data_IF_284676874958
#
_entry.id   IF_284676874958
#
_cell.length_a   1.000
_cell.length_b   1.000
_cell.length_c   1.000
_cell.angle_alpha   90.00
_cell.angle_beta   90.00
_cell.angle_gamma   90.00
#
_symmetry.space_group_name_H-M   'P 1'
#
loop_
_entity.id
_entity.type
_entity.pdbx_description
1 polymer ?
#
# COMPACT_ATOMS: atom_id res chain seq x y z
N UNK A 1 10.72 -46.38 -41.26
CA UNK A 1 11.36 -45.61 -40.98
C UNK A 1 10.48 -44.30 -40.15
N UNK A 2 8.93 -44.45 -40.61
CA UNK A 2 8.38 -43.31 -39.73
C UNK A 2 8.20 -43.69 -38.21
N UNK A 3 7.94 -44.55 -37.50
CA UNK A 3 7.64 -45.16 -36.68
C UNK A 3 8.77 -44.41 -35.33
N UNK A 4 10.34 -44.60 -36.00
CA UNK A 4 11.37 -43.83 -35.68
C UNK A 4 11.42 -42.61 -35.06
N UNK A 5 10.80 -41.51 -35.89
CA UNK A 5 10.69 -40.16 -36.08
C UNK A 5 10.00 -39.82 -34.90
N UNK A 6 8.73 -40.32 -34.59
CA UNK A 6 7.79 -40.36 -33.71
C UNK A 6 8.43 -40.66 -32.32
N UNK A 7 8.55 -41.60 -32.00
CA UNK A 7 8.86 -41.79 -31.14
C UNK A 7 10.25 -40.86 -30.52
N UNK A 8 11.13 -40.16 -31.64
CA UNK A 8 11.99 -39.30 -31.09
C UNK A 8 11.66 -37.79 -30.60
N UNK A 9 10.40 -37.48 -31.18
CA UNK A 9 9.30 -36.04 -30.95
C UNK A 9 8.71 -36.22 -29.40
N UNK A 10 8.66 -37.25 -29.12
CA UNK A 10 8.22 -38.02 -27.79
C UNK A 10 8.73 -37.35 -26.56
N UNK A 11 10.18 -38.09 -26.84
CA UNK A 11 11.08 -38.05 -25.80
C UNK A 11 12.39 -36.35 -25.86
N UNK A 12 11.24 -35.56 -26.73
CA UNK A 12 12.24 -34.25 -26.78
C UNK A 12 10.98 -33.19 -26.16
N UNK A 13 9.93 -33.87 -25.96
CA UNK A 13 8.91 -32.52 -25.08
C UNK A 13 9.39 -32.80 -23.17
N UNK A 14 10.84 -32.55 -23.31
CA UNK A 14 10.75 -31.91 -21.91
C UNK A 14 9.85 -30.87 -21.18
N UNK A 15 9.42 -31.29 -20.34
CA UNK A 15 8.33 -30.71 -19.71
C UNK A 15 8.86 -28.70 -19.43
N UNK A 16 8.25 -28.29 -20.52
CA UNK A 16 8.49 -27.04 -20.09
C UNK A 16 7.22 -26.83 -18.91
N UNK A 17 7.67 -27.13 -17.60
CA UNK A 17 7.30 -26.86 -16.13
C UNK A 17 6.81 -25.68 -16.50
N UNK A 18 5.64 -25.02 -17.01
CA UNK A 18 4.89 -23.82 -16.72
C UNK A 18 4.89 -23.14 -15.41
N UNK A 19 6.09 -22.76 -15.12
CA UNK A 19 6.65 -22.13 -13.97
C UNK A 19 5.43 -21.53 -13.56
N UNK A 20 4.66 -21.87 -12.26
CA UNK A 20 3.59 -21.32 -11.64
C UNK A 20 3.38 -19.62 -11.75
N UNK A 21 2.57 -19.33 -12.23
CA UNK A 21 2.45 -18.00 -11.98
C UNK A 21 2.86 -17.33 -10.49
N UNK A 22 3.50 -16.14 -10.26
CA UNK A 22 3.81 -15.74 -8.89
C UNK A 22 2.63 -15.63 -7.92
N UNK A 23 3.14 -15.65 -6.87
CA UNK A 23 1.62 -15.62 -5.55
C UNK A 23 1.92 -13.99 -5.54
N UNK A 24 0.87 -13.77 -4.99
CA UNK A 24 0.79 -12.03 -4.24
C UNK A 24 1.99 -11.58 -3.47
N UNK A 25 2.50 -12.63 -2.53
CA UNK A 25 3.33 -12.34 -2.01
C UNK A 25 5.20 -12.14 -2.29
N UNK A 26 5.05 -12.92 -3.53
CA UNK A 26 6.29 -12.75 -4.40
C UNK A 26 6.50 -11.83 -5.10
N UNK A 27 5.13 -11.33 -5.99
CA UNK A 27 5.33 -10.09 -6.49
C UNK A 27 4.95 -8.75 -5.95
N UNK A 28 4.51 -8.97 -4.72
CA UNK A 28 5.20 -7.80 -3.34
C UNK A 28 6.61 -7.76 -3.26
N UNK A 29 7.29 -9.12 -3.39
CA UNK A 29 8.47 -8.54 -2.81
C UNK A 29 9.30 -7.95 -4.43
N UNK A 30 8.87 -8.59 -5.02
CA UNK A 30 9.71 -8.00 -6.17
C UNK A 30 9.37 -6.14 -6.66
N UNK A 31 7.86 -6.08 -6.03
CA UNK A 31 7.79 -4.94 -5.89
C UNK A 31 8.41 -3.98 -4.72
N UNK A 32 8.82 -4.44 -3.97
CA UNK A 32 9.31 -3.47 -2.74
C UNK A 32 10.93 -3.60 -3.35
N UNK A 33 11.24 -4.61 -3.78
CA UNK A 33 12.84 -4.36 -4.16
C UNK A 33 13.37 -3.69 -5.34
N UNK A 34 12.04 -3.66 -6.34
CA UNK A 34 11.88 -2.52 -7.37
C UNK A 34 12.02 -1.28 -7.01
N UNK A 35 10.83 -0.88 -6.09
CA UNK A 35 11.22 0.45 -4.92
C UNK A 35 12.47 0.70 -4.40
N UNK A 36 12.85 -0.12 -3.81
CA UNK A 36 13.89 -0.03 -3.24
C UNK A 36 15.70 0.53 -3.97
N UNK A 37 15.40 -0.19 -5.20
CA UNK A 37 16.59 0.05 -6.60
C UNK A 37 15.81 1.98 -6.61
N UNK A 38 14.92 1.97 -6.59
CA UNK A 38 14.00 3.35 -7.18
C UNK A 38 14.38 4.48 -6.77
N UNK A 39 14.13 4.26 -5.02
CA UNK A 39 14.60 4.98 -3.85
C UNK A 39 16.08 5.39 -3.85
N UNK A 40 17.12 4.51 -4.47
CA UNK A 40 18.01 5.26 -4.14
C UNK A 40 18.65 6.00 -5.36
N UNK A 41 18.19 5.66 -6.80
CA UNK A 41 18.56 6.13 -7.65
C UNK A 41 18.32 7.26 -7.92
N UNK A 42 16.64 7.80 -7.59
CA UNK A 42 16.19 9.29 -7.08
C UNK A 42 16.61 9.89 -5.99
N UNK A 43 16.90 8.97 -5.03
CA UNK A 43 17.43 9.72 -3.84
C UNK A 43 19.22 10.42 -4.42
N UNK A 44 19.42 9.91 -5.00
CA UNK A 44 21.09 10.16 -5.68
C UNK A 44 21.08 10.98 -6.75
N UNK A 45 19.77 11.41 -6.92
CA UNK A 45 19.27 12.73 -7.84
C UNK A 45 19.61 14.05 -6.85
N UNK A 46 18.61 13.61 -6.29
CA UNK A 46 18.41 14.83 -4.82
C UNK A 46 19.58 15.07 -4.05
N UNK A 47 20.28 14.28 -3.56
CA UNK A 47 21.66 14.10 -2.85
C UNK A 47 22.76 13.25 -3.26
N UNK A 48 23.40 13.82 -4.37
CA UNK A 48 24.75 13.54 -5.30
C UNK A 48 25.55 12.58 -4.03
N UNK A 49 25.53 13.04 -3.12
CA UNK A 49 26.41 12.21 -1.85
C UNK A 49 25.91 10.79 -1.69
N UNK A 50 24.77 10.67 -1.70
CA UNK A 50 24.13 9.33 -1.58
C UNK A 50 24.79 8.21 -1.98
N UNK A 51 25.30 7.15 -1.34
CA UNK A 51 25.72 5.61 -1.63
C UNK A 51 24.32 4.45 -1.73
N UNK A 52 24.50 3.38 -2.59
CA UNK A 52 23.18 2.94 -2.06
C UNK A 52 23.48 2.07 -0.61
N UNK A 53 22.63 1.55 0.21
CA UNK A 53 22.47 1.16 1.18
C UNK A 53 23.08 2.33 2.24
N UNK A 54 23.26 3.51 2.02
CA UNK A 54 23.62 4.89 2.32
C UNK A 54 21.96 5.38 3.34
N UNK A 55 22.25 7.18 3.98
CA UNK A 55 21.00 7.44 4.42
C UNK A 55 21.41 8.84 3.71
N UNK A 56 20.59 9.72 3.90
CA UNK A 56 20.17 11.48 2.95
C UNK A 56 19.65 12.28 4.26
N UNK A 57 19.84 12.87 4.57
CA UNK A 57 19.07 14.25 5.27
C UNK A 57 18.34 15.06 4.32
N UNK A 58 18.52 15.18 3.14
CA UNK A 58 17.85 15.81 2.18
C UNK A 58 16.43 15.33 2.80
N UNK A 59 14.82 16.27 2.58
CA UNK A 59 13.48 15.46 2.42
C UNK A 59 13.33 14.26 1.64
N UNK A 60 12.49 13.17 2.03
CA UNK A 60 12.32 11.95 1.51
C UNK A 60 11.70 12.57 0.43
N UNK A 61 11.56 11.98 -0.66
CA UNK A 61 11.21 12.19 -2.02
C UNK A 61 9.77 10.61 -1.51
N UNK A 62 9.44 10.92 -2.90
CA UNK A 62 7.52 9.90 -2.55
C UNK A 62 8.59 8.50 -2.84
N UNK A 63 9.83 8.28 -3.46
CA UNK A 63 10.42 6.88 -3.95
C UNK A 63 10.86 6.10 -2.50
N UNK A 64 11.31 7.22 -1.91
CA UNK A 64 11.85 7.10 -0.23
C UNK A 64 10.85 6.25 0.77
N UNK A 65 9.35 6.61 0.70
CA UNK A 65 8.28 5.99 1.08
C UNK A 65 7.58 4.85 0.80
N UNK A 66 7.56 4.40 -0.90
CA UNK A 66 7.19 3.82 -1.54
C UNK A 66 7.41 2.10 -1.09
N UNK A 67 8.94 1.96 -0.61
CA UNK A 67 9.28 0.46 -0.28
C UNK A 67 8.64 -0.27 1.02
N UNK A 68 8.38 1.10 2.19
CA UNK A 68 7.75 0.65 3.15
C UNK A 68 6.09 0.60 3.17
N UNK A 69 5.54 1.42 2.19
CA UNK A 69 3.94 0.87 2.17
C UNK A 69 4.05 0.10 1.42
N UNK A 70 4.83 -0.38 0.41
CA UNK A 70 4.71 -1.50 -0.21
C UNK A 70 4.53 -3.00 0.13
N UNK A 71 5.67 -2.61 1.29
CA UNK A 71 6.34 -4.31 2.58
C UNK A 71 4.58 -3.75 3.70
N UNK A 72 3.78 -2.61 4.19
CA UNK A 72 3.07 -2.46 5.17
C UNK A 72 1.88 -3.17 4.22
N UNK A 73 1.39 -2.82 2.85
CA UNK A 73 0.33 -3.43 2.17
C UNK A 73 0.95 -5.32 1.78
N UNK A 74 2.37 -5.52 1.74
CA UNK A 74 2.48 -7.14 1.61
C UNK A 74 2.32 -7.99 3.10
N UNK A 75 2.69 -6.81 4.25
CA UNK A 75 1.54 -7.47 5.51
C UNK A 75 0.50 -7.87 5.77
N UNK A 76 -0.09 -7.19 5.13
CA UNK A 76 -1.88 -7.42 5.22
C UNK A 76 -1.79 -8.54 3.64
N UNK A 77 -1.20 -8.64 2.87
CA UNK A 77 -1.44 -10.06 2.03
C UNK A 77 -0.95 -11.34 3.02
N UNK A 78 0.19 -11.34 3.62
CA UNK A 78 0.74 -12.13 4.34
C UNK A 78 -0.21 -12.69 4.93
N UNK A 79 -0.93 -11.99 6.15
CA UNK A 79 -2.04 -12.10 7.00
C UNK A 79 -3.08 -12.72 6.86
N UNK A 80 -3.38 -12.50 4.97
CA UNK A 80 -4.50 -12.91 3.90
C UNK A 80 -3.86 -14.39 3.55
N UNK A 81 -2.62 -15.21 3.16
CA UNK A 81 -2.05 -15.90 3.10
C UNK A 81 -2.36 -16.96 4.54
N UNK A 82 -2.27 -16.10 5.34
CA UNK A 82 -1.98 -17.43 6.95
C UNK A 82 -3.07 -17.25 6.94
N UNK A 83 -4.22 -16.66 6.97
CA UNK A 83 -5.85 -17.16 7.28
C UNK A 83 -6.16 -18.14 6.15
N UNK A 84 -5.88 -18.02 4.83
CA UNK A 84 -6.23 -19.11 3.70
C UNK A 84 -5.39 -20.11 4.08
N UNK A 85 -4.13 -20.43 4.63
CA UNK A 85 -4.12 -21.77 5.19
C UNK A 85 -4.90 -22.26 6.19
N UNK A 86 -4.85 -21.65 7.13
CA UNK A 86 -5.70 -22.24 8.60
C UNK A 86 -6.63 -22.32 8.36
N UNK A 87 -7.92 -21.93 7.16
CA UNK A 87 -9.02 -22.36 6.55
C UNK A 87 -9.21 -23.19 5.68
N UNK A 88 -7.73 -23.72 5.19
CA UNK A 88 -7.62 -25.14 4.67
C UNK A 88 -7.75 -26.23 5.76
N UNK A 89 -7.01 -25.58 6.95
CA UNK A 89 -6.31 -27.04 8.26
C UNK A 89 -7.55 -26.98 8.57
N UNK A 90 -8.58 -25.71 8.70
CA UNK A 90 -10.01 -26.24 9.29
C UNK A 90 -10.77 -27.09 8.76
N UNK A 91 -10.76 -27.06 7.59
CA UNK A 91 -11.78 -27.78 6.71
C UNK A 91 -11.43 -29.17 7.04
N UNK A 92 -9.84 -29.85 6.99
CA UNK A 92 -9.95 -30.81 7.48
C UNK A 92 -9.88 -31.21 8.65
N UNK A 93 -9.88 -30.49 9.72
CA UNK A 93 -9.53 -30.82 11.04
C UNK A 93 -10.38 -29.44 11.76
N UNK A 94 -12.09 -29.46 11.86
CA UNK A 94 -12.62 -28.50 12.80
C UNK A 94 -12.40 -28.00 14.04
N UNK A 95 -12.15 -27.14 14.58
CA UNK A 95 -11.80 -27.11 15.66
C UNK A 95 -12.96 -27.32 16.76
N UNK A 96 -12.61 -27.86 18.15
CA UNK A 96 -14.10 -28.08 18.66
C UNK A 96 -14.14 -26.49 19.97
N UNK A 97 -12.61 -26.09 19.97
CA UNK A 97 -12.78 -24.44 20.67
C UNK A 97 -12.47 -23.70 19.93
N UNK A 98 -12.57 -22.47 20.69
CA UNK A 98 -11.81 -20.95 20.01
C UNK A 98 -9.97 -21.21 20.71
N UNK A 99 -10.18 -22.28 21.34
CA UNK A 99 -8.78 -22.27 22.38
C UNK A 99 -7.83 -23.23 21.35
N UNK A 100 -8.28 -24.20 21.01
CA UNK A 100 -8.04 -25.24 19.75
C UNK A 100 -7.73 -24.31 18.48
N UNK A 101 -8.82 -23.37 18.00
CA UNK A 101 -8.26 -22.94 16.64
C UNK A 101 -6.95 -21.54 16.76
N UNK A 102 -6.79 -21.05 17.92
CA UNK A 102 -6.16 -20.07 18.14
C UNK A 102 -4.40 -21.02 18.16
N UNK A 103 -4.56 -22.02 19.48
CA UNK A 103 -2.88 -22.66 19.84
C UNK A 103 -2.86 -23.19 17.79
N UNK A 104 -3.62 -23.90 17.13
CA UNK A 104 -3.28 -23.81 15.86
C UNK A 104 -2.21 -23.13 15.03
N UNK A 105 -2.29 -21.66 15.42
CA UNK A 105 -1.77 -20.40 14.55
C UNK A 105 -0.22 -20.47 15.56
N UNK A 106 -0.02 -21.09 16.60
CA UNK A 106 1.51 -21.12 17.17
C UNK A 106 1.40 -19.62 17.93
N UNK A 107 0.66 -18.36 17.98
CA UNK A 107 0.58 -17.48 18.66
C UNK A 107 0.53 -16.82 20.05
N UNK A 108 0.97 -16.44 20.59
CA UNK A 108 1.74 -16.31 22.00
C UNK A 108 1.64 -14.69 22.31
N UNK A 109 1.53 -14.55 23.80
CA UNK A 109 1.45 -13.43 23.91
C UNK A 109 0.33 -11.94 24.16
N UNK A 110 0.57 -10.78 23.49
CA UNK A 110 -0.49 -9.84 23.54
C UNK A 110 -1.30 -9.74 22.59
N UNK A 111 -0.54 -10.38 20.98
CA UNK A 111 -1.53 -10.62 20.39
C UNK A 111 -1.91 -11.76 20.02
N UNK A 112 -1.69 -12.73 20.61
CA UNK A 112 -2.56 -14.08 20.84
C UNK A 112 -4.10 -13.21 21.33
N UNK A 113 -3.97 -12.50 22.56
CA UNK A 113 -4.85 -12.04 23.93
C UNK A 113 -5.88 -10.79 22.59
N UNK A 114 -4.98 -10.40 21.96
CA UNK A 114 -6.19 -9.16 21.24
C UNK A 114 -7.07 -9.93 20.17
N UNK A 115 -6.48 -10.92 19.68
CA UNK A 115 -6.88 -11.86 18.12
C UNK A 115 -8.06 -12.69 19.16
N UNK A 116 -8.02 -13.20 20.40
CA UNK A 116 -8.89 -13.74 21.12
C UNK A 116 -9.87 -12.85 21.42
N UNK A 117 -9.63 -11.65 21.65
CA UNK A 117 -11.04 -10.98 22.18
C UNK A 117 -11.79 -10.56 20.92
N UNK A 118 -10.96 -10.56 19.96
CA UNK A 118 -11.84 -10.30 18.65
C UNK A 118 -12.43 -11.60 18.18
N UNK A 119 -11.75 -12.59 18.14
CA UNK A 119 -12.77 -13.80 18.09
C UNK A 119 -13.94 -14.01 18.58
N UNK A 120 -13.88 -13.71 19.95
CA UNK A 120 -14.78 -13.82 21.12
C UNK A 120 -16.36 -12.89 20.53
N UNK A 121 -15.69 -11.25 19.88
CA UNK A 121 -16.66 -10.57 19.49
C UNK A 121 -17.18 -10.99 18.23
N UNK A 122 -16.31 -11.71 17.24
CA UNK A 122 -17.00 -12.09 15.94
C UNK A 122 -18.35 -13.41 16.37
N UNK A 123 -17.67 -14.43 17.19
CA UNK A 123 -18.66 -15.14 17.78
C UNK A 123 -19.68 -14.74 18.06
N UNK A 124 -19.82 -13.56 18.83
CA UNK A 124 -21.04 -13.23 19.28
C UNK A 124 -21.96 -12.64 18.21
N UNK A 125 -20.86 -12.31 17.03
CA UNK A 125 -21.94 -11.35 15.54
C UNK A 125 -22.23 -12.84 15.18
N UNK A 126 -22.25 -14.20 15.90
CA UNK A 126 -22.63 -15.68 14.94
C UNK A 126 -22.01 -15.86 13.86
N UNK A 127 -20.49 -16.10 13.65
CA UNK A 127 -19.78 -16.73 13.26
C UNK A 127 -19.24 -18.13 14.35
N UNK A 128 -19.05 -19.28 13.78
CA UNK A 128 -18.20 -20.37 13.88
C UNK A 128 -16.69 -20.10 14.61
N UNK A 129 -16.42 -20.91 15.84
CA UNK A 129 -14.87 -20.51 16.09
C UNK A 129 -13.74 -20.55 14.99
N UNK A 130 -13.87 -21.37 14.12
CA UNK A 130 -12.96 -21.74 13.10
C UNK A 130 -12.99 -20.64 11.88
N UNK A 131 -14.17 -20.00 11.79
CA UNK A 131 -14.48 -18.65 10.98
C UNK A 131 -13.74 -17.40 11.82
N UNK A 132 -14.22 -16.97 13.09
CA UNK A 132 -13.91 -16.19 13.66
C UNK A 132 -12.00 -15.87 13.98
N UNK A 133 -11.93 -16.90 14.01
CA UNK A 133 -10.38 -17.07 14.29
C UNK A 133 -9.52 -16.83 12.92
N UNK A 134 -10.23 -17.13 11.51
CA UNK A 134 -9.51 -16.91 10.59
C UNK A 134 -9.41 -15.64 9.90
N UNK A 135 -10.70 -14.62 10.11
CA UNK A 135 -11.01 -13.57 10.09
C UNK A 135 -9.94 -12.60 11.20
N UNK A 136 -9.62 -13.00 12.36
CA UNK A 136 -8.91 -12.86 13.38
C UNK A 136 -7.50 -12.68 13.08
N UNK A 137 -7.34 -13.93 12.58
CA UNK A 137 -5.73 -14.56 12.02
C UNK A 137 -5.76 -13.49 10.81
N UNK A 138 -6.51 -12.44 9.85
CA UNK A 138 -6.66 -12.30 8.76
C UNK A 138 -5.59 -10.26 8.99
N UNK A 139 -5.64 -10.38 10.60
CA UNK A 139 -5.21 -8.71 10.87
C UNK A 139 -4.25 -9.23 11.89
N UNK A 140 -3.15 -10.38 11.94
CA UNK A 140 -2.51 -10.62 12.80
C UNK A 140 -0.89 -9.62 12.46
N UNK A 141 -0.91 -9.27 10.98
CA UNK A 141 0.60 -8.06 10.84
C UNK A 141 -0.34 -7.39 10.80
N UNK A 142 -0.67 -6.58 11.67
CA UNK A 142 -1.03 -5.29 11.53
C UNK A 142 -1.52 -4.52 13.11
N UNK A 143 -1.83 -3.54 12.62
CA UNK A 143 -1.42 -2.62 14.51
C UNK A 143 -2.90 -3.14 14.95
N UNK A 144 -2.28 -4.51 15.63
CA UNK A 144 -3.87 -5.27 16.57
C UNK A 144 -3.85 -4.67 18.33
N UNK A 145 -2.74 -3.65 18.23
CA UNK A 145 -2.98 -2.87 19.47
C UNK A 145 -3.99 -1.73 19.62
N UNK A 146 -4.41 -1.64 18.38
CA UNK A 146 -6.22 -0.61 18.36
C UNK A 146 -6.80 -1.14 18.94
N UNK A 147 -6.90 -3.05 19.52
CA UNK A 147 -8.21 -3.49 19.46
C UNK A 147 -8.70 -3.08 21.23
N UNK A 148 -7.39 -2.80 22.05
CA UNK A 148 -6.99 -2.21 23.24
C UNK A 148 -8.32 -1.44 23.26
N UNK A 149 -9.01 -0.56 22.72
CA UNK A 149 -9.83 0.64 22.93
C UNK A 149 -10.93 -0.70 22.59
N UNK A 150 -12.26 -0.73 23.56
CA UNK A 150 -13.21 -1.77 23.13
C UNK A 150 -14.44 -0.99 21.84
N UNK A 151 -14.36 -0.15 21.82
CA UNK A 151 -15.19 0.74 21.22
C UNK A 151 -14.64 0.47 19.28
N UNK A 152 -13.13 0.92 19.63
CA UNK A 152 -12.72 0.44 17.83
C UNK A 152 -12.95 -1.55 17.92
N UNK A 153 -12.61 -1.92 19.26
CA UNK A 153 -13.19 -3.96 19.02
C UNK A 153 -14.71 -3.80 18.57
N UNK A 154 -15.34 -3.16 19.01
CA UNK A 154 -16.65 -3.50 18.48
C UNK A 154 -17.14 -3.15 17.27
N UNK A 155 -16.88 -2.15 17.28
CA UNK A 155 -17.13 -1.61 15.54
C UNK A 155 -16.12 -2.62 14.23
N UNK A 156 -15.39 -3.08 14.69
CA UNK A 156 -14.08 -3.88 13.98
C UNK A 156 -15.30 -5.10 13.74
N UNK A 157 -16.08 -5.15 15.00
CA UNK A 157 -16.22 -7.03 14.99
C UNK A 157 -17.66 -6.76 14.19
N UNK A 158 -18.56 -5.83 14.77
CA UNK A 158 -19.39 -5.44 13.91
C UNK A 158 -19.58 -5.49 12.67
N UNK A 159 -18.44 -4.41 11.85
CA UNK A 159 -17.98 -4.64 10.10
C UNK A 159 -17.69 -5.88 9.64
N UNK A 160 -16.60 -6.76 10.42
CA UNK A 160 -16.44 -8.25 10.14
C UNK A 160 -17.49 -8.77 10.03
N UNK A 161 -18.71 -8.81 11.05
CA UNK A 161 -19.84 -9.66 11.47
C UNK A 161 -20.80 -9.57 10.18
N UNK A 162 -21.34 -7.88 9.34
CA UNK A 162 -21.68 -7.65 8.54
C UNK A 162 -20.79 -8.09 6.83
N UNK A 163 -19.71 -8.30 6.86
CA UNK A 163 -18.99 -8.66 5.56
C UNK A 163 -19.31 -10.14 5.78
N UNK A 164 -18.90 -10.26 6.62
CA UNK A 164 -19.46 -12.16 6.85
C UNK A 164 -20.70 -12.87 6.74
N UNK A 165 -21.93 -11.92 6.56
CA UNK A 165 -23.54 -12.35 6.66
C UNK A 165 -23.45 -12.04 5.19
N UNK A 166 -22.91 -10.90 4.52
CA UNK A 166 -22.74 -10.31 3.03
C UNK A 166 -22.17 -11.44 1.85
N UNK A 167 -21.39 -12.00 2.82
CA UNK A 167 -20.52 -13.03 1.81
C UNK A 167 -20.91 -13.88 1.23
N UNK A 168 -20.76 -14.19 0.00
CA UNK A 168 -21.17 -15.18 -0.98
C UNK A 168 -20.48 -16.33 -0.48
N UNK A 169 -21.08 -17.80 -0.48
CA UNK A 169 -20.55 -18.80 0.01
C UNK A 169 -21.69 -19.89 0.66
N UNK A 170 -21.54 -21.33 0.84
CA UNK A 170 -22.73 -22.08 1.65
C UNK A 170 -21.64 -22.33 3.11
N UNK A 171 -21.10 -22.67 3.64
CA UNK A 171 -20.06 -22.41 4.63
C UNK A 171 -19.85 -21.64 5.05
N UNK A 172 -19.98 -21.98 6.52
CA UNK A 172 -19.03 -20.84 7.70
C UNK A 172 -17.69 -20.77 6.77
N UNK A 173 -16.71 -21.17 6.54
CA UNK A 173 -15.52 -21.06 6.20
C UNK A 173 -15.23 -20.80 4.84
N UNK A 174 -16.53 -20.95 3.60
CA UNK A 174 -16.38 -20.21 2.35
C UNK A 174 -16.93 -18.53 2.45
N UNK A 175 -17.73 -18.44 3.47
CA UNK A 175 -17.87 -16.99 3.69
C UNK A 175 -16.31 -15.74 4.41
N UNK A 176 -16.04 -16.74 5.01
CA UNK A 176 -14.81 -16.01 5.78
C UNK A 176 -13.35 -16.04 4.75
N UNK A 177 -13.51 -17.47 3.93
CA UNK A 177 -12.50 -17.61 2.86
C UNK A 177 -12.79 -16.29 1.74
N UNK A 178 -14.19 -15.68 1.34
CA UNK A 178 -14.13 -14.57 0.31
C UNK A 178 -13.66 -13.53 0.93
N UNK A 179 -13.98 -13.17 2.33
CA UNK A 179 -13.29 -12.04 3.01
C UNK A 179 -11.90 -11.75 3.00
N UNK A 180 -11.11 -12.98 3.23
CA UNK A 180 -9.25 -12.78 3.28
C UNK A 180 -9.38 -12.67 1.67
N UNK A 181 -9.86 -13.75 0.78
CA UNK A 181 -9.31 -13.24 -0.91
C UNK A 181 -9.87 -11.64 -1.30
N UNK A 182 -10.74 -11.46 -1.28
CA UNK A 182 -11.27 -10.02 -1.01
C UNK A 182 -10.59 -9.23 -0.56
N UNK A 183 -9.51 -8.97 0.41
CA UNK A 183 -8.24 -8.14 1.10
C UNK A 183 -7.47 -8.24 -0.13
N UNK A 184 -6.75 -9.43 -0.01
CA UNK A 184 -5.43 -10.07 -1.03
C UNK A 184 -5.86 -9.70 -1.82
N UNK A 185 -6.67 -9.55 -3.03
CA UNK A 185 -6.84 -9.25 -4.34
C UNK A 185 -6.91 -7.94 -4.11
N UNK A 186 -7.63 -7.07 -3.20
CA UNK A 186 -7.79 -5.81 -3.08
C UNK A 186 -6.27 -5.21 -2.94
N UNK A 187 -5.56 -5.89 -2.14
CA UNK A 187 -3.86 -5.25 -1.94
C UNK A 187 -2.95 -5.45 -3.35
N UNK A 188 -3.42 -6.77 -3.52
CA UNK A 188 -2.35 -7.27 -4.52
C UNK A 188 -2.55 -6.61 -6.17
N UNK A 189 -4.21 -6.04 -6.29
CA UNK A 189 -4.31 -5.27 -7.58
C UNK A 189 -3.86 -4.18 -7.07
N UNK A 190 -4.01 -3.31 -6.29
CA UNK A 190 -3.32 -1.95 -5.83
C UNK A 190 -1.96 -1.77 -5.90
N UNK A 191 -1.20 -2.78 -5.39
CA UNK A 191 0.04 -2.86 -5.23
C UNK A 191 0.72 -2.82 -7.14
N UNK A 192 0.07 -3.63 -7.74
CA UNK A 192 0.61 -3.60 -9.18
C UNK A 192 0.16 -2.85 -9.80
N UNK A 193 -1.21 -2.32 -9.74
CA UNK A 193 -1.72 -0.94 -10.80
C UNK A 193 -0.60 0.20 -9.99
N UNK A 194 -0.38 0.66 -8.68
CA UNK A 194 0.66 1.42 -8.61
C UNK A 194 1.60 1.39 -8.91
N UNK A 195 2.61 0.33 -8.79
CA UNK A 195 4.12 0.38 -8.81
C UNK A 195 4.28 0.07 -10.78
N UNK A 196 3.34 -0.46 -11.51
CA UNK A 196 3.03 -0.48 -13.23
C UNK A 196 3.44 0.67 -13.13
N UNK A 197 2.73 1.55 -13.03
CA UNK A 197 2.30 2.73 -12.90
C UNK A 197 3.01 3.87 -12.82
N UNK A 198 3.10 4.41 -11.17
CA UNK A 198 4.05 5.37 -10.80
C UNK A 198 5.57 4.76 -10.22
N UNK A 199 6.26 3.32 -10.40
CA UNK A 199 6.90 2.94 -10.43
C UNK A 199 7.90 2.71 -11.85
N UNK A 200 7.02 2.23 -12.89
CA UNK A 200 7.41 2.40 -14.04
C UNK A 200 7.58 4.09 -14.96
N UNK A 201 6.87 4.68 -14.15
CA UNK A 201 7.18 5.90 -14.76
C UNK A 201 8.51 6.44 -14.26
N UNK A 202 9.01 6.21 -12.73
CA UNK A 202 9.99 6.62 -12.52
C UNK A 202 11.39 5.59 -13.30
N UNK A 203 11.36 4.42 -13.28
CA UNK A 203 11.82 3.36 -14.46
C UNK A 203 12.76 4.06 -15.55
N UNK A 204 11.48 4.33 -16.41
CA UNK A 204 11.56 5.31 -17.83
C UNK A 204 11.96 6.43 -17.66
N UNK A 205 11.71 7.09 -16.10
CA UNK A 205 12.37 8.84 -16.19
C UNK A 205 13.92 8.41 -15.99
N UNK A 206 14.44 7.20 -14.82
CA UNK A 206 15.80 7.43 -14.89
C UNK A 206 16.23 6.18 -15.82
N UNK A 207 15.76 5.51 -16.68
CA UNK A 207 16.39 5.37 -17.84
C UNK A 207 16.31 6.50 -18.98
N UNK A 208 15.94 7.27 -19.17
CA UNK A 208 15.69 8.71 -20.27
C UNK A 208 16.77 9.48 -19.49
N UNK A 209 17.10 9.48 -18.08
CA UNK A 209 18.14 10.54 -17.97
C UNK A 209 19.98 9.70 -17.66
N UNK A 210 19.78 8.82 -17.65
CA UNK A 210 21.33 7.89 -17.89
C UNK A 210 21.43 7.85 -19.35
N UNK A 211 20.37 7.94 -20.45
CA UNK A 211 21.00 8.06 -21.45
C UNK A 211 20.77 9.27 -22.26
N UNK A 212 20.44 10.39 -21.35
CA UNK A 212 20.42 11.78 -21.91
C UNK A 212 22.28 11.94 -22.22
N UNK A 213 22.58 12.87 -23.37
CA UNK A 213 23.44 13.80 -22.72
C UNK A 213 23.42 15.12 -22.50
N UNK A 214 24.90 15.66 -21.69
CA UNK A 214 25.11 16.75 -20.99
C UNK A 214 24.27 16.85 -19.53
N UNK A 215 24.22 18.33 -19.58
CA UNK A 215 23.39 18.27 -18.16
C UNK A 215 21.84 18.45 -18.06
N UNK A 216 21.59 17.85 -17.14
CA UNK A 216 19.96 17.50 -16.82
C UNK A 216 19.72 18.67 -15.87
N UNK A 217 18.38 19.81 -16.71
CA UNK A 217 17.58 20.82 -15.95
C UNK A 217 15.97 20.57 -15.81
N UNK A 218 15.43 21.06 -15.14
CA UNK A 218 13.92 20.54 -15.21
C UNK A 218 13.56 21.19 -16.42
N UNK A 219 13.46 22.40 -16.97
CA UNK A 219 13.43 22.86 -18.27
C UNK A 219 13.42 21.30 -19.46
N UNK A 220 14.59 20.46 -19.32
CA UNK A 220 14.77 19.66 -20.44
C UNK A 220 13.68 17.71 -19.80
N UNK A 221 13.50 18.04 -18.72
CA UNK A 221 12.51 17.15 -18.49
C UNK A 221 11.26 17.34 -18.90
N UNK A 222 10.56 18.68 -18.88
CA UNK A 222 9.59 18.94 -18.87
C UNK A 222 9.29 19.28 -21.07
N UNK A 223 10.54 19.13 -21.36
CA UNK A 223 10.30 18.90 -22.77
C UNK A 223 10.82 17.71 -23.57
N UNK A 224 11.22 17.00 -22.94
CA UNK A 224 12.50 15.71 -23.11
C UNK A 224 11.74 14.46 -23.33
N UNK A 225 11.64 14.46 -21.88
CA UNK A 225 10.81 13.29 -21.03
C UNK A 225 9.27 13.36 -21.34
N UNK A 226 9.13 12.20 -21.89
CA UNK A 226 7.58 11.70 -22.08
C UNK A 226 7.15 10.85 -21.54
N UNK A 227 5.80 10.71 -21.05
CA UNK A 227 5.13 9.49 -20.85
C UNK A 227 3.62 9.60 -21.61
N UNK A 228 3.47 8.36 -21.74
CA UNK A 228 2.23 8.09 -22.72
C UNK A 228 0.74 8.75 -21.79
N UNK A 229 0.50 10.04 -22.78
CA UNK A 229 -0.84 10.27 -22.01
C UNK A 229 -0.53 11.63 -21.06
N UNK A 230 0.84 12.27 -21.09
CA UNK A 230 1.10 13.42 -20.60
C UNK A 230 1.07 14.32 -21.38
N UNK A 231 0.58 15.59 -21.11
CA UNK A 231 0.89 16.63 -21.99
C UNK A 231 2.11 17.64 -21.61
N UNK A 232 2.72 18.17 -22.50
CA UNK A 232 3.63 18.93 -22.22
C UNK A 232 3.44 20.60 -21.52
N UNK A 233 2.31 20.80 -21.95
CA UNK A 233 2.09 22.33 -21.64
C UNK A 233 1.25 22.19 -20.13
N UNK A 234 0.39 20.70 -19.72
CA UNK A 234 0.05 20.58 -18.54
C UNK A 234 0.92 20.53 -17.39
N UNK A 235 2.04 19.87 -18.27
CA UNK A 235 3.35 19.53 -17.20
C UNK A 235 4.25 20.56 -16.66
N UNK A 236 4.01 21.45 -17.57
CA UNK A 236 4.62 22.99 -17.16
C UNK A 236 3.99 24.22 -16.25
N UNK A 237 2.77 23.88 -16.68
CA UNK A 237 1.26 24.31 -15.87
C UNK A 237 2.09 24.23 -14.62
N UNK A 238 1.85 22.79 -13.76
CA UNK A 238 1.91 22.55 -12.61
C UNK A 238 3.25 22.63 -12.19
N UNK A 239 4.39 22.52 -13.11
CA UNK A 239 5.89 23.22 -12.44
C UNK A 239 5.96 24.09 -12.24
N UNK A 240 5.21 25.28 -13.25
CA UNK A 240 5.33 26.43 -12.88
C UNK A 240 4.10 26.72 -11.32
N UNK A 241 3.75 26.37 -11.07
CA UNK A 241 2.86 26.83 -10.19
C UNK A 241 3.17 25.97 -8.74
N UNK A 242 3.93 25.08 -8.83
CA UNK A 242 4.72 24.48 -8.03
C UNK A 242 6.16 24.84 -7.38
N UNK A 243 6.50 25.98 -8.28
CA UNK A 243 7.65 26.91 -8.33
C UNK A 243 7.33 28.09 -7.17
N UNK A 244 5.89 28.85 -7.62
CA UNK A 244 5.82 29.66 -7.11
C UNK A 244 4.75 29.51 -5.40
N UNK A 245 4.38 28.11 -5.20
CA UNK A 245 3.88 27.81 -4.07
C UNK A 245 4.38 26.83 -3.39
N UNK A 246 5.53 26.56 -3.17
CA UNK A 246 6.02 24.88 -2.79
C UNK A 246 6.47 25.51 -1.32
N UNK A 247 6.71 26.70 -0.78
CA UNK A 247 7.02 27.47 0.62
C UNK A 247 5.54 27.72 0.97
N UNK A 248 4.57 27.45 0.34
CA UNK A 248 2.98 28.24 0.93
C UNK A 248 3.05 27.03 2.35
N UNK A 249 2.20 28.01 3.55
CA UNK A 249 1.28 26.79 4.33
C UNK A 249 0.32 27.28 4.86
N UNK A 250 -0.34 26.30 4.58
CA UNK A 250 -0.38 25.25 4.47
C UNK A 250 -0.24 24.81 2.95
N UNK A 251 0.69 23.65 2.29
CA UNK A 251 1.00 23.12 1.52
C UNK A 251 -0.34 22.86 0.50
N UNK A 252 -0.03 23.27 -0.78
CA UNK A 252 -1.37 23.08 -1.57
C UNK A 252 -1.64 21.54 -1.96
N UNK A 253 -2.97 21.22 -1.72
CA UNK A 253 -3.08 19.59 -1.15
C UNK A 253 -4.24 19.07 -1.88
N UNK A 254 -4.85 19.59 -2.76
CA UNK A 254 -6.36 19.14 -3.70
C UNK A 254 -5.95 19.63 -5.12
N UNK A 255 -5.70 18.61 -5.64
CA UNK A 255 -4.30 19.04 -6.98
C UNK A 255 -6.10 18.77 -7.84
N UNK A 256 -7.01 18.25 -7.82
CA UNK A 256 -8.70 18.21 -8.81
C UNK A 256 -8.71 20.01 -8.68
N UNK A 257 -9.12 20.35 -7.66
CA UNK A 257 -9.39 22.39 -7.77
C UNK A 257 -7.98 23.37 -8.25
N UNK A 258 -6.72 22.52 -7.99
CA UNK A 258 -5.69 23.50 -8.47
C UNK A 258 -5.56 23.29 -9.92
N UNK A 259 -5.63 21.89 -10.70
CA UNK A 259 -5.72 21.62 -12.33
C UNK A 259 -7.07 20.67 -12.61
N UNK A 260 -8.10 21.50 -12.80
CA UNK A 260 -9.53 20.87 -13.19
C UNK A 260 -8.91 20.25 -15.07
N UNK A 261 -8.84 18.90 -14.66
CA UNK A 261 -9.19 18.07 -15.85
C UNK A 261 -7.46 17.88 -16.61
N UNK A 262 -6.81 18.12 -15.87
CA UNK A 262 -5.48 17.90 -16.46
C UNK A 262 -5.09 16.37 -15.93
N UNK A 263 -4.43 15.82 -16.68
CA UNK A 263 -3.99 14.78 -16.82
C UNK A 263 -2.72 13.97 -16.23
N UNK A 264 -3.27 12.86 -15.19
CA UNK A 264 -2.51 12.65 -14.20
C UNK A 264 -0.76 12.41 -14.35
N UNK A 265 -0.59 11.69 -15.43
CA UNK A 265 0.92 11.78 -15.96
C UNK A 265 1.84 13.25 -16.40
N UNK A 266 0.33 14.15 -16.66
CA UNK A 266 1.84 15.45 -16.58
C UNK A 266 1.87 16.18 -15.03
N UNK A 267 0.93 15.14 -14.25
CA UNK A 267 1.79 15.91 -13.32
C UNK A 267 3.42 15.04 -12.25
N UNK A 268 3.27 13.71 -12.80
CA UNK A 268 4.14 13.46 -12.48
C UNK A 268 5.66 13.83 -13.26
N UNK A 269 5.05 13.83 -14.57
CA UNK A 269 6.25 14.84 -15.57
C UNK A 269 6.64 15.67 -14.89
N UNK A 270 5.63 16.19 -14.10
CA UNK A 270 6.25 17.85 -13.62
C UNK A 270 6.90 17.39 -12.21
N UNK A 271 6.87 16.66 -11.45
CA UNK A 271 7.40 15.81 -10.46
C UNK A 271 8.75 15.40 -10.02
N UNK A 272 8.42 14.67 -11.15
CA UNK A 272 10.19 14.65 -11.75
C UNK A 272 10.91 16.08 -12.20
N UNK A 273 10.76 16.90 -12.91
CA UNK A 273 11.15 18.34 -12.92
C UNK A 273 11.29 18.59 -11.49
N UNK A 274 10.82 18.69 -10.49
CA UNK A 274 10.83 19.25 -9.36
C UNK A 274 12.07 18.79 -8.44
N UNK A 275 12.36 17.14 -8.66
CA UNK A 275 13.06 16.74 -8.13
C UNK A 275 14.22 17.16 -8.76
N UNK A 276 14.27 17.51 -9.98
CA UNK A 276 15.60 18.01 -10.62
C UNK A 276 16.05 19.56 -10.52
N UNK A 277 14.50 20.62 -9.73
CA UNK A 277 14.49 21.89 -9.57
C UNK A 277 15.39 21.90 -7.86
N UNK A 278 14.93 20.65 -7.06
CA UNK A 278 15.26 20.39 -6.11
C UNK A 278 16.65 20.57 -5.69
N UNK A 279 17.31 19.46 -6.84
CA UNK A 279 18.69 18.97 -6.57
C UNK A 279 19.49 20.72 -6.98
N UNK A 280 19.31 21.53 -7.61
CA UNK A 280 19.52 22.93 -7.69
C UNK A 280 19.18 24.10 -7.04
N UNK A 281 18.21 23.58 -5.74
CA UNK A 281 17.91 24.38 -5.39
C UNK A 281 18.95 25.35 -4.31
N UNK A 282 19.09 26.54 -4.19
CA UNK A 282 20.13 27.29 -3.71
C UNK A 282 20.31 27.50 -1.72
N UNK A 283 19.02 26.43 -1.46
CA UNK A 283 19.20 25.81 0.26
C UNK A 283 18.60 24.69 0.12
N UNK A 284 18.48 24.10 1.04
CA UNK A 284 17.61 23.17 1.98
C UNK A 284 16.65 23.41 2.01
N UNK A 285 16.12 24.28 2.93
CA UNK A 285 14.64 24.62 3.05
C UNK A 285 13.90 24.61 1.54
N UNK A 286 14.69 25.28 0.12
CA UNK A 286 13.35 25.45 -0.98
C UNK A 286 13.93 23.99 -1.59
N UNK A 287 14.84 23.21 -1.46
CA UNK A 287 15.14 21.77 -2.10
C UNK A 287 13.88 21.15 -1.22
N UNK A 288 13.69 20.40 -0.13
CA UNK A 288 12.72 20.41 0.59
C UNK A 288 11.64 20.36 0.26
N UNK A 289 11.21 21.97 0.40
CA UNK A 289 9.98 22.64 -0.23
C UNK A 289 9.33 21.96 -1.07
N UNK A 290 10.29 22.28 -2.62
CA UNK A 290 10.04 21.33 -3.86
C UNK A 290 9.73 20.06 -3.90
N UNK A 291 10.80 18.98 -3.01
CA UNK A 291 10.71 17.77 -2.67
C UNK A 291 9.37 17.37 -2.34
N UNK A 292 8.66 18.27 -1.21
CA UNK A 292 7.42 17.56 -0.72
C UNK A 292 6.36 18.53 -1.44
N UNK A 293 5.94 19.75 -2.44
CA UNK A 293 5.03 19.55 -3.74
C UNK A 293 5.60 18.44 -4.67
N UNK A 294 6.55 17.85 -5.26
CA UNK A 294 6.69 16.58 -5.74
C UNK A 294 5.99 15.71 -5.11
N UNK A 295 6.25 15.43 -4.21
CA UNK A 295 5.28 14.26 -3.33
C UNK A 295 4.20 14.40 -3.40
N UNK A 296 3.79 15.68 -3.08
CA UNK A 296 1.86 15.78 -3.06
C UNK A 296 1.64 15.32 -4.65
N UNK A 297 2.25 15.84 -5.46
CA UNK A 297 1.94 15.39 -6.96
C UNK A 297 1.95 13.81 -7.08
N UNK A 298 2.63 13.30 -6.89
CA UNK A 298 3.06 11.66 -7.12
C UNK A 298 1.74 11.03 -6.33
N UNK A 299 1.70 11.04 -4.97
CA UNK A 299 0.82 10.83 -4.29
C UNK A 299 -0.55 10.93 -3.98
N UNK A 300 -0.84 11.85 -4.75
CA UNK A 300 -1.78 12.53 -5.04
C UNK A 300 -3.11 11.63 -5.87
N UNK A 301 -2.19 11.35 -7.04
CA UNK A 301 -2.29 10.59 -8.16
C UNK A 301 -2.43 8.82 -8.19
N UNK A 302 -1.60 8.76 -7.49
CA UNK A 302 -1.32 7.30 -7.17
C UNK A 302 -2.83 7.15 -6.20
N UNK A 303 -2.77 7.86 -5.63
CA UNK A 303 -4.19 7.53 -4.72
C UNK A 303 -5.62 7.54 -5.32
N UNK A 304 -5.47 9.09 -5.85
CA UNK A 304 -7.08 9.11 -7.00
C UNK A 304 -7.34 8.71 -8.07
N UNK A 305 -5.99 7.94 -8.84
CA UNK A 305 -5.90 7.82 -10.04
C UNK A 305 -6.17 6.04 -10.13
N UNK A 306 -4.83 5.50 -9.57
CA UNK A 306 -5.01 3.80 -9.41
C UNK A 306 -5.16 3.44 -8.05
N UNK A 307 -5.07 3.48 -7.02
CA UNK A 307 -5.55 3.32 -6.00
C UNK A 307 -7.33 2.99 -5.53
N UNK A 308 -7.65 4.43 -5.91
CA UNK A 308 -9.39 4.45 -5.61
C UNK A 308 -9.85 3.48 -6.37
N UNK A 309 -9.68 3.15 -7.86
CA UNK A 309 -10.45 2.48 -8.65
C UNK A 309 -10.06 1.09 -8.26
N UNK A 310 -9.28 0.51 -7.80
CA UNK A 310 -9.05 -0.58 -7.15
C UNK A 310 -9.86 -1.22 -5.69
N UNK A 311 -10.11 -0.15 -4.70
CA UNK A 311 -10.44 0.44 -3.69
C UNK A 311 -11.84 0.00 -3.85
N UNK A 312 -12.49 0.81 -4.57
CA UNK A 312 -14.32 1.11 -5.07
C UNK A 312 -14.17 0.27 -6.57
N UNK A 313 -14.33 -0.31 -7.02
CA UNK A 313 -14.16 -0.93 -8.17
C UNK A 313 -15.45 -0.57 -8.88
N UNK A 314 -15.65 0.02 -9.91
CA UNK A 314 -17.11 0.31 -10.81
C UNK A 314 -17.82 -1.46 -10.93
N UNK A 315 -18.76 -1.69 -10.25
CA UNK A 315 -19.97 -2.74 -10.39
C UNK A 315 -19.67 -3.22 -8.57
N UNK A 316 -20.31 -4.47 -9.00
CA UNK A 316 -20.73 -5.32 -7.41
C UNK A 316 -20.05 -6.66 -8.34
N UNK A 317 -18.75 -7.29 -8.03
CA UNK A 317 -18.36 -8.70 -8.58
C UNK A 317 -19.23 -10.04 -7.56
N UNK A 318 -19.69 -10.57 -7.97
CA UNK A 318 -20.56 -11.32 -7.26
C UNK A 318 -19.85 -12.85 -6.67
N UNK A 319 -18.71 -12.74 -6.81
CA UNK A 319 -18.05 -13.44 -5.95
C UNK A 319 -16.56 -12.85 -4.99
N UNK A 320 -16.72 -11.52 -4.98
CA UNK A 320 -16.14 -11.20 -3.49
C UNK A 320 -16.59 -10.07 -2.67
N UNK A 321 -16.56 -9.93 -1.52
CA UNK A 321 -17.65 -9.15 -0.31
C UNK A 321 -17.10 -7.48 -1.27
N UNK A 322 -17.92 -6.17 -0.45
CA UNK A 322 -17.30 -5.11 -0.92
C UNK A 322 -16.23 -4.67 -0.55
N UNK A 323 -14.43 -4.47 -1.09
CA UNK A 323 -13.31 -4.02 -0.76
C UNK A 323 -13.44 -2.84 0.19
N UNK A 324 -14.28 -2.01 -0.30
CA UNK A 324 -14.46 -0.42 0.81
C UNK A 324 -14.68 -1.03 2.42
N UNK A 325 -15.58 -1.85 2.28
CA UNK A 325 -15.91 -2.83 3.77
C UNK A 325 -15.07 -3.10 4.39
N UNK A 326 -14.21 -3.71 3.58
CA UNK A 326 -13.24 -4.60 4.14
C UNK A 326 -11.95 -3.64 4.44
N UNK A 327 -11.57 -2.74 3.77
CA UNK A 327 -10.85 -1.91 4.05
C UNK A 327 -11.44 -0.87 5.49
N UNK A 328 -12.55 -0.10 5.28
CA UNK A 328 -12.98 0.31 6.36
C UNK A 328 -12.96 -0.42 7.50
N UNK A 329 -13.55 -1.87 7.76
CA UNK A 329 -12.42 -2.81 9.18
C UNK A 329 -11.65 -2.80 9.54
N UNK A 330 -10.68 -2.51 8.53
CA UNK A 330 -9.63 -2.94 8.80
C UNK A 330 -8.51 -0.95 9.11
N UNK A 331 -9.09 -0.17 8.51
CA UNK A 331 -8.48 0.86 8.74
C UNK A 331 -8.10 1.14 10.21
N UNK A 332 -8.53 0.50 11.75
CA UNK A 332 -7.77 1.09 12.78
C UNK A 332 -6.49 0.36 13.13
N UNK A 333 -6.67 -0.81 12.04
CA UNK A 333 -5.23 -1.53 12.29
C UNK A 333 -4.09 -1.10 11.45
N UNK A 334 -4.34 -0.34 10.69
CA UNK A 334 -3.21 0.00 9.46
C UNK A 334 -2.51 1.15 9.93
N UNK A 335 -1.34 0.31 9.50
CA UNK A 335 0.47 0.83 9.99
C UNK A 335 1.10 0.68 9.11
N UNK A 336 2.54 1.87 9.22
CA UNK A 336 3.65 1.60 8.07
C UNK A 336 4.74 2.08 8.68
N UNK A 337 5.90 1.07 9.13
CA UNK A 337 7.29 1.43 9.60
C UNK A 337 7.67 2.04 8.58
N UNK A 338 8.21 3.14 8.55
CA UNK A 338 9.01 4.38 7.51
C UNK A 338 10.36 4.06 8.07
N UNK A 339 11.11 3.19 7.68
CA UNK A 339 12.44 3.12 8.67
C UNK A 339 12.41 2.68 9.93
N UNK A 340 12.69 3.54 10.73
CA UNK A 340 12.88 3.49 12.06
C UNK A 340 11.59 4.39 12.89
N UNK A 341 10.70 4.64 11.42
CA UNK A 341 9.42 5.82 11.88
C UNK A 341 8.34 5.02 11.99
N UNK A 342 7.72 4.08 13.13
CA UNK A 342 6.44 4.60 13.26
C UNK A 342 5.20 5.02 12.81
N UNK A 343 4.28 4.67 12.27
CA UNK A 343 2.97 6.11 11.47
C UNK A 343 2.08 4.86 11.34
N UNK A 344 0.55 5.19 12.67
CA UNK A 344 -0.37 4.43 12.65
C UNK A 344 -1.62 5.50 12.33
N UNK A 345 -2.61 4.62 11.82
CA UNK A 345 -4.09 5.56 11.12
C UNK A 345 -4.67 5.73 12.83
N UNK A 346 -4.45 5.23 13.87
CA UNK A 346 -4.64 5.59 15.36
C UNK A 346 -4.18 6.62 15.56
N UNK A 347 -2.79 7.03 15.54
CA UNK A 347 -2.59 8.03 15.72
C UNK A 347 -2.52 9.35 15.24
N UNK A 348 -2.98 9.37 14.29
CA UNK A 348 -3.65 9.98 13.02
C UNK A 348 -4.92 10.71 13.78
N UNK A 349 -6.00 9.54 13.36
CA UNK A 349 -7.18 9.92 13.80
C UNK A 349 -7.93 10.34 15.24
N UNK A 350 -6.82 9.98 16.29
CA UNK A 350 -6.77 10.68 17.64
C UNK A 350 -5.97 12.22 17.47
N UNK A 351 -5.16 12.54 16.33
CA UNK A 351 -5.10 13.84 16.11
C UNK A 351 -5.97 14.90 15.41
N UNK A 352 -7.24 14.17 14.95
CA UNK A 352 -8.07 14.85 14.79
C UNK A 352 -9.01 15.39 15.80
N UNK A 353 -9.99 16.37 15.37
CA UNK A 353 -11.20 16.73 16.50
C UNK A 353 -12.26 15.69 15.67
N UNK A 354 -13.09 15.16 17.36
CA UNK A 354 -13.67 14.19 16.82
C UNK A 354 -14.94 14.63 15.93
N UNK A 355 -15.34 13.42 15.08
CA UNK A 355 -16.47 13.74 13.96
C UNK A 355 -17.28 13.86 13.97
N UNK A 356 -18.19 12.48 14.70
CA UNK A 356 -18.81 12.54 15.13
C UNK A 356 -20.00 12.98 16.43
N UNK A 357 -19.04 13.09 17.48
CA UNK A 357 -19.18 14.08 18.48
C UNK A 357 -19.43 12.57 19.52
N UNK A 358 -19.42 11.43 19.09
CA UNK A 358 -20.25 10.24 20.11
C UNK A 358 -18.96 9.94 20.49
N UNK A 359 -18.83 9.59 22.17
CA UNK A 359 -18.20 9.47 22.93
C UNK A 359 -17.93 7.65 23.09
N UNK A 360 -19.10 6.80 22.28
CA UNK A 360 -18.69 5.30 22.31
C UNK A 360 -18.26 5.14 20.82
N UNK A 361 -18.15 5.89 19.92
CA UNK A 361 -17.05 5.94 18.77
C UNK A 361 -16.04 6.20 19.21
N UNK A 362 -14.69 5.00 18.59
CA UNK A 362 -13.67 5.39 18.88
C UNK A 362 -13.44 5.89 17.50
N UNK A 363 -11.97 7.56 17.47
CA UNK A 363 -11.85 8.33 16.56
C UNK A 363 -11.44 7.44 15.54
N UNK A 364 -10.60 6.13 15.90
CA UNK A 364 -9.66 5.09 14.09
C UNK A 364 -11.09 4.46 13.38
N UNK A 365 -12.13 4.65 14.43
CA UNK A 365 -13.42 3.79 13.38
C UNK A 365 -14.10 4.80 13.10
N UNK A 366 -14.09 6.43 12.81
CA UNK A 366 -15.14 7.18 12.54
C UNK A 366 -14.32 7.48 10.69
N UNK A 367 -13.60 6.68 10.47
CA UNK A 367 -12.97 6.96 8.93
C UNK A 367 -12.54 5.63 8.47
N UNK A 368 -12.10 5.59 7.12
CA UNK A 368 -12.25 4.22 5.95
C UNK A 368 -10.63 4.87 5.08
N UNK A 369 -10.59 3.83 5.19
CA UNK A 369 -9.49 3.91 4.23
C UNK A 369 -9.43 3.70 2.59
N UNK A 370 -11.15 3.31 2.37
CA UNK A 370 -11.45 3.16 0.84
C UNK A 370 -11.61 4.55 0.35
N UNK A 371 -12.54 5.70 1.50
CA UNK A 371 -12.32 6.80 1.48
C UNK A 371 -11.27 7.59 0.99
N UNK A 372 -11.32 8.51 0.01
CA UNK A 372 -10.24 8.67 -1.00
C UNK A 372 -9.69 9.76 0.53
N UNK A 373 -10.35 10.98 1.01
CA UNK A 373 -10.16 12.13 1.97
C UNK A 373 -9.56 11.45 3.16
N UNK A 374 -10.48 10.71 3.46
CA UNK A 374 -9.92 10.00 4.79
C UNK A 374 -8.14 9.09 4.65
N UNK A 375 -8.13 8.66 3.41
CA UNK A 375 -6.76 7.97 3.00
C UNK A 375 -5.69 9.07 2.68
N UNK A 376 -6.09 10.09 2.27
CA UNK A 376 -4.99 11.43 1.72
C UNK A 376 -5.08 12.30 2.14
N UNK A 377 -5.41 12.75 3.85
CA UNK A 377 -5.21 13.26 5.32
C UNK A 377 -4.25 12.61 5.61
N UNK A 378 -4.67 10.97 5.84
CA UNK A 378 -3.94 10.22 6.89
C UNK A 378 -2.28 10.14 6.26
N UNK A 379 -2.24 10.00 4.90
CA UNK A 379 -0.88 9.88 3.98
C UNK A 379 -0.08 11.59 3.88
N UNK A 380 -0.82 12.65 3.93
CA UNK A 380 -0.02 13.80 4.36
C UNK A 380 0.28 13.86 5.38
N UNK A 381 -0.26 13.69 6.59
CA UNK A 381 0.20 13.44 8.11
C UNK A 381 1.10 12.74 8.58
N UNK A 382 1.19 11.55 7.58
CA UNK A 382 2.67 10.44 7.48
C UNK A 382 3.54 11.08 6.73
N UNK A 383 3.56 12.07 5.78
CA UNK A 383 4.66 12.87 4.98
C UNK A 383 5.16 13.23 6.54
N UNK A 384 4.45 14.59 7.00
CA UNK A 384 4.60 15.25 7.95
C UNK A 384 5.90 14.98 9.39
N UNK A 385 5.53 13.60 9.39
CA UNK A 385 5.98 12.66 10.61
C UNK A 385 7.57 12.28 10.01
N UNK A 386 7.27 11.75 8.65
CA UNK A 386 8.46 11.58 8.20
C UNK A 386 9.93 12.54 7.80
N UNK A 387 9.01 13.53 7.74
CA UNK A 387 10.01 15.17 6.99
C UNK A 387 10.86 15.69 8.58
N UNK A 388 10.67 15.06 9.08
CA UNK A 388 10.96 15.59 10.77
C UNK A 388 12.48 14.52 11.15
N UNK A 389 12.13 13.73 10.25
CA UNK A 389 13.50 12.65 10.27
C UNK A 389 14.08 11.87 9.21
N UNK A 390 14.15 12.62 8.13
CA UNK A 390 14.54 12.57 6.87
C UNK A 390 15.69 11.08 6.52
N UNK A 391 16.39 11.08 7.66
CA UNK A 391 16.78 9.79 7.71
C UNK A 391 16.93 8.26 7.72
N UNK A 392 15.83 8.74 9.00
CA UNK A 392 15.03 7.33 9.36
C UNK A 392 14.84 6.12 8.56
N UNK A 393 14.30 6.89 7.49
CA UNK A 393 13.32 6.31 6.01
C UNK A 393 14.38 5.58 5.63
N UNK A 394 15.83 5.68 5.72
CA UNK A 394 16.73 4.87 4.34
C UNK A 394 17.20 3.81 4.80
N UNK A 395 16.62 3.18 6.58
CA UNK A 395 16.56 1.84 7.11
C UNK A 395 15.16 1.53 6.16
N UNK A 396 15.85 0.90 5.50
CA UNK A 396 15.05 0.18 3.92
C UNK A 396 14.31 -1.58 4.66
N UNK A 397 12.93 -1.51 3.93
CA UNK A 397 12.67 -2.61 4.45
C UNK A 397 13.19 -3.89 4.22
N UNK A 398 13.13 -4.94 4.91
CA UNK A 398 13.10 -6.60 4.46
C UNK A 398 12.25 -6.48 3.69
N UNK A 399 11.98 -7.32 2.24
CA UNK A 399 11.00 -7.93 1.64
C UNK A 399 10.84 -9.29 2.32
N UNK A 400 9.48 -9.31 2.15
CA UNK A 400 8.83 -10.53 3.04
C UNK A 400 8.81 -11.61 2.20
N UNK A 401 8.79 -12.77 2.88
CA UNK A 401 9.48 -14.27 2.25
C UNK A 401 7.83 -14.93 2.34
N UNK A 402 7.91 -15.72 1.46
CA UNK A 402 6.14 -16.52 1.40
C UNK A 402 6.54 -17.35 2.37
N UNK A 403 5.48 -17.24 3.41
CA UNK A 403 5.98 -18.80 4.40
C UNK A 403 5.24 -19.97 3.94
N UNK A 404 4.82 -19.76 2.77
CA UNK A 404 4.15 -20.94 2.43
C UNK A 404 4.73 -21.92 1.31
N UNK A 405 6.00 -21.12 0.94
CA UNK A 405 7.02 -21.85 0.15
C UNK A 405 6.96 -21.06 -1.52
#
# INVERSE_FOLDING_TARGET
MLSALLAATLLLSTTASAQSAPTPLEDNRTITLGYIGIAYELGGVIDPTLQPGGTSSARPNWFTFAPHASQAGGKGMYSAALARNFIAAARLQPSLSLTNALDRLGLTGVTRLQLQDLSLQLIAQGLTADAAAALSVMTSSLNVAALADARTLLATASRMGALYWSAPGLTPLDKAEVIVVTLERTLHEGNLAIFNDVGGSARLYLDWRAAATGPITPGRVLTEFTLVGALNTEAWQAYDYALAHAEDVPRPRRMDLLFPGMHWKSLLVAAFALYEEARLAPTPARRDALIAMGNNYVAWREQRDQAQPVFTPAGNPTDEVSRAAVLQALTPFLMTDFGTVRWTYADYAYAQPDRDGNPLTSPPAEYSWADFWDRWNGILFAFDSAYTRPTELWVMPEPLTDPLG
#
